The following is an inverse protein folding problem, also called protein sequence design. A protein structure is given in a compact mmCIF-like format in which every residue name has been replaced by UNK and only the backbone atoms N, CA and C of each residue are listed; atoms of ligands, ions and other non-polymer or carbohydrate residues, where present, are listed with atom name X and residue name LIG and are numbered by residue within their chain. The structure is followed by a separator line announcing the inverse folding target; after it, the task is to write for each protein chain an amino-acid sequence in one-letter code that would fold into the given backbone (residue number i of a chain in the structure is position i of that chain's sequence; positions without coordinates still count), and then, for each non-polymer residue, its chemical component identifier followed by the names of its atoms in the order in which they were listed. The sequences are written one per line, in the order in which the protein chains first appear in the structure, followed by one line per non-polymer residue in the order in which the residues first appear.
data_IF_771496648389
#
_entry.id   IF_771496648389
#
_cell.length_a   1.000
_cell.length_b   1.000
_cell.length_c   1.000
_cell.angle_alpha   90.00
_cell.angle_beta   90.00
_cell.angle_gamma   90.00
#
_symmetry.space_group_name_H-M   'P 1'
#
loop_
_entity.id
_entity.type
_entity.pdbx_description
1 polymer ?
#
# COMPACT_ATOMS: atom_id res chain seq x y z
N UNK A 1 -3.25 -23.77 8.05
CA UNK A 1 -2.78 -22.43 7.44
C UNK A 1 -2.22 -22.09 8.55
N UNK A 2 -0.62 -22.68 7.85
CA UNK A 2 0.85 -21.67 9.02
C UNK A 2 0.43 -20.40 9.15
N UNK A 3 0.34 -19.95 10.41
CA UNK A 3 0.33 -18.45 10.72
C UNK A 3 2.11 -18.31 9.93
N UNK A 4 2.20 -17.54 8.90
CA UNK A 4 3.24 -16.90 8.78
C UNK A 4 4.19 -16.24 10.00
N UNK A 5 5.16 -16.41 10.43
CA UNK A 5 5.88 -16.25 12.02
C UNK A 5 5.49 -14.14 12.03
N UNK A 6 4.76 -13.86 12.68
CA UNK A 6 4.33 -12.22 12.86
C UNK A 6 5.79 -11.50 12.53
N UNK A 7 6.88 -11.92 12.57
CA UNK A 7 8.10 -11.51 12.06
C UNK A 7 8.15 -11.17 10.63
N UNK A 8 7.79 -12.32 9.91
CA UNK A 8 7.75 -11.90 8.63
C UNK A 8 6.71 -10.87 8.46
N UNK A 9 5.72 -11.02 8.47
CA UNK A 9 4.45 -10.09 8.62
C UNK A 9 4.69 -8.21 8.83
N UNK A 10 5.47 -8.37 9.83
CA UNK A 10 5.38 -6.73 10.19
C UNK A 10 6.89 -6.23 10.70
N UNK A 11 8.18 -7.31 9.87
CA UNK A 11 9.27 -6.89 10.86
C UNK A 11 9.56 -7.20 11.82
N UNK A 12 10.87 -7.53 12.07
CA UNK A 12 11.13 -7.18 14.05
C UNK A 12 10.67 -6.40 14.40
N UNK A 13 9.83 -6.14 15.80
CA UNK A 13 9.76 -4.45 16.31
C UNK A 13 11.12 -4.02 16.53
N UNK A 14 10.77 -2.76 16.36
CA UNK A 14 12.15 -1.71 16.12
C UNK A 14 13.08 -1.92 14.67
N UNK A 15 12.58 -3.00 13.94
CA UNK A 15 13.57 -2.61 12.50
C UNK A 15 12.15 -2.80 11.51
N UNK A 16 12.13 -1.30 10.85
CA UNK A 16 11.41 -1.26 9.39
C UNK A 16 11.67 -2.21 8.31
N UNK A 17 10.64 -2.95 8.18
CA UNK A 17 10.76 -3.59 6.87
C UNK A 17 12.14 -4.28 6.77
N UNK A 18 13.00 -4.81 8.23
CA UNK A 18 14.24 -5.15 8.06
C UNK A 18 14.21 -6.44 7.20
N UNK A 19 12.97 -7.43 7.27
CA UNK A 19 13.50 -8.85 6.73
C UNK A 19 12.71 -8.26 4.86
N UNK A 20 12.53 -7.31 4.76
CA UNK A 20 12.56 -7.15 2.90
C UNK A 20 13.42 -6.43 2.71
N UNK A 21 14.63 -5.31 3.39
CA UNK A 21 15.72 -4.93 2.96
C UNK A 21 16.60 -6.04 3.15
N UNK A 22 16.77 -7.25 4.11
CA UNK A 22 17.50 -8.34 3.92
C UNK A 22 17.61 -9.32 3.15
N UNK A 23 16.25 -9.02 2.27
CA UNK A 23 15.63 -10.27 1.57
C UNK A 23 15.79 -9.92 -0.25
N UNK A 24 16.07 -8.10 -0.58
CA UNK A 24 15.75 -7.88 -1.48
C UNK A 24 15.12 -7.80 -2.22
N UNK A 25 13.65 -7.46 -1.02
CA UNK A 25 12.28 -7.56 -1.73
C UNK A 25 11.98 -5.80 -2.39
N UNK A 26 12.26 -4.98 -2.76
CA UNK A 26 12.45 -4.59 -3.35
C UNK A 26 11.61 -4.27 -4.80
N UNK A 27 10.69 -4.10 -5.51
CA UNK A 27 10.12 -4.04 -6.91
C UNK A 27 10.23 -2.61 -7.57
N UNK A 28 11.13 -3.26 -8.83
CA UNK A 28 11.55 -2.38 -9.55
C UNK A 28 9.84 -1.69 -10.03
N UNK A 29 9.44 -0.10 -10.37
CA UNK A 29 8.51 0.00 -11.47
C UNK A 29 8.74 -0.37 -12.93
N UNK A 30 7.90 -1.45 -13.63
CA UNK A 30 7.67 -1.62 -14.94
C UNK A 30 6.69 -0.92 -15.74
N UNK A 31 6.91 -0.91 -17.04
CA UNK A 31 6.22 0.32 -17.93
C UNK A 31 5.19 -0.92 -18.37
N UNK A 32 3.86 -0.35 -18.06
CA UNK A 32 2.37 -1.00 -19.09
C UNK A 32 1.44 0.04 -19.47
N UNK A 33 0.63 -0.37 -20.26
CA UNK A 33 -0.93 0.30 -20.63
C UNK A 33 -1.59 -0.05 -19.32
N UNK A 34 -2.45 0.35 -18.97
CA UNK A 34 -3.44 -0.07 -18.26
C UNK A 34 -4.99 0.63 -18.80
N UNK A 35 -6.31 -0.59 -19.04
CA UNK A 35 -7.34 -0.05 -19.37
C UNK A 35 -8.24 -0.48 -18.49
N UNK A 36 -8.51 0.79 -17.65
CA UNK A 36 -10.28 0.27 -16.48
C UNK A 36 -11.08 1.57 -16.66
N UNK A 37 -11.83 1.30 -16.68
CA UNK A 37 -13.47 1.65 -16.55
C UNK A 37 -13.61 2.04 -18.13
N UNK A 38 -13.47 1.43 -19.26
CA UNK A 38 -13.35 1.54 -20.29
C UNK A 38 -12.03 2.78 -20.42
N UNK A 39 -11.48 3.13 -20.05
CA UNK A 39 -10.46 4.22 -20.47
C UNK A 39 -8.92 3.56 -20.71
N UNK A 40 -8.24 4.25 -21.33
CA UNK A 40 -6.78 3.64 -21.28
C UNK A 40 -5.79 4.71 -21.22
N UNK A 41 -4.78 4.22 -20.47
CA UNK A 41 -3.81 5.51 -20.09
C UNK A 41 -2.55 4.41 -20.44
N UNK A 42 -1.61 4.92 -20.95
CA UNK A 42 -0.09 4.99 -21.42
C UNK A 42 0.69 4.57 -20.46
N UNK A 43 1.76 4.40 -20.98
CA UNK A 43 3.08 4.30 -20.15
C UNK A 43 2.86 4.48 -18.40
N UNK A 44 1.67 3.78 -17.80
CA UNK A 44 1.85 3.47 -16.21
C UNK A 44 2.77 2.50 -15.49
N UNK A 45 3.12 3.39 -14.56
CA UNK A 45 4.38 2.63 -13.78
C UNK A 45 3.33 1.22 -12.77
N UNK A 46 3.73 -0.06 -13.11
CA UNK A 46 3.27 -0.99 -12.07
C UNK A 46 4.49 -1.64 -11.64
N UNK A 47 4.21 -2.33 -10.00
CA UNK A 47 4.79 -3.10 -9.50
C UNK A 47 4.21 -4.15 -8.79
N UNK A 48 4.93 -5.14 -8.10
CA UNK A 48 4.69 -5.72 -6.72
C UNK A 48 4.25 -4.82 -6.00
N UNK A 49 3.70 -5.58 -4.48
CA UNK A 49 3.96 -4.83 -3.52
C UNK A 49 3.47 -5.69 -2.14
N UNK A 50 3.84 -5.60 -1.34
CA UNK A 50 3.81 -5.87 0.09
C UNK A 50 4.75 -7.02 0.08
N UNK A 51 4.90 -7.41 1.69
CA UNK A 51 6.42 -7.89 2.07
C UNK A 51 5.61 -9.30 2.42
N UNK A 52 4.96 -9.70 3.50
CA UNK A 52 4.47 -10.71 3.91
C UNK A 52 3.50 -11.33 3.10
N UNK A 53 2.27 -10.72 2.35
CA UNK A 53 1.59 -10.96 1.47
C UNK A 53 2.06 -11.28 0.02
N UNK A 54 3.07 -11.25 -0.35
CA UNK A 54 4.04 -11.20 -1.13
C UNK A 54 4.78 -12.86 -1.20
N UNK A 55 5.58 -12.86 0.13
CA UNK A 55 5.70 -14.14 0.23
C UNK A 55 4.35 -15.45 0.78
N UNK A 56 3.52 -15.19 0.97
CA UNK A 56 2.56 -15.75 1.02
C UNK A 56 1.57 -16.55 -0.32
N UNK A 57 1.80 -15.47 -1.54
CA UNK A 57 1.46 -15.62 -2.97
C UNK A 57 2.63 -16.30 -3.56
N UNK A 58 3.62 -16.51 -3.31
CA UNK A 58 4.82 -16.70 -4.01
C UNK A 58 4.63 -18.19 -5.35
N UNK A 59 3.59 -19.37 -4.84
CA UNK A 59 3.24 -20.37 -5.68
C UNK A 59 2.08 -19.98 -6.49
N UNK A 60 1.94 -18.23 -6.75
CA UNK A 60 0.19 -18.08 -7.43
C UNK A 60 1.12 -16.43 -8.48
N UNK A 61 -0.01 -15.99 -9.57
CA UNK A 61 0.94 -15.19 -10.04
C UNK A 61 -0.16 -14.16 -9.46
N UNK A 62 -1.45 -14.62 -8.59
CA UNK A 62 -2.19 -13.26 -8.38
C UNK A 62 -1.37 -12.96 -7.23
N UNK A 63 -0.62 -11.84 -7.74
CA UNK A 63 -0.18 -11.08 -6.37
C UNK A 63 -0.24 -9.57 -6.09
N UNK A 64 -0.30 -8.93 -5.06
CA UNK A 64 -0.38 -7.50 -4.56
C UNK A 64 0.14 -6.66 -5.93
N UNK A 65 -0.49 -5.75 -6.63
CA UNK A 65 0.00 -4.71 -7.60
C UNK A 65 0.24 -3.48 -6.53
N UNK A 66 0.75 -2.52 -7.07
CA UNK A 66 0.79 -0.62 -7.28
C UNK A 66 0.85 -0.52 -8.62
N UNK A 67 -0.23 0.41 -9.36
CA UNK A 67 -0.11 0.63 -10.50
C UNK A 67 -0.26 2.59 -9.87
N UNK A 68 0.93 3.15 -10.52
CA UNK A 68 1.52 4.77 -10.72
C UNK A 68 0.64 5.37 -12.03
N UNK A 69 -0.34 5.95 -12.56
CA UNK A 69 -1.00 6.67 -13.03
C UNK A 69 -0.03 7.65 -13.74
N UNK A 70 0.89 8.38 -13.31
CA UNK A 70 1.42 9.56 -13.17
C UNK A 70 2.82 9.27 -13.40
N UNK A 71 3.79 8.28 -13.11
CA UNK A 71 4.92 7.99 -12.44
C UNK A 71 5.83 8.18 -14.49
N UNK A 72 5.66 7.96 -15.10
CA UNK A 72 6.19 8.18 -16.15
C UNK A 72 5.61 8.97 -17.27
N UNK A 73 4.23 9.44 -16.92
CA UNK A 73 3.44 9.98 -18.04
C UNK A 73 2.53 11.23 -16.61
N UNK A 74 3.07 12.47 -16.68
CA UNK A 74 2.39 13.31 -15.53
C UNK A 74 0.96 13.88 -16.09
N UNK A 75 -0.06 13.49 -15.35
CA UNK A 75 -1.47 13.89 -15.18
C UNK A 75 -2.36 13.20 -15.15
N UNK A 76 -1.89 11.77 -15.27
CA UNK A 76 -2.73 10.54 -15.49
C UNK A 76 -3.52 10.60 -13.78
N UNK A 77 -4.65 10.42 -14.11
CA UNK A 77 -5.66 10.26 -13.05
C UNK A 77 -6.54 9.79 -13.59
N UNK A 78 -7.60 8.97 -12.38
CA UNK A 78 -8.78 8.35 -12.51
C UNK A 78 -9.37 9.09 -11.37
N UNK A 79 -10.42 9.65 -11.24
CA UNK A 79 -11.29 10.27 -10.47
C UNK A 79 -10.38 10.84 -9.26
N UNK A 80 -9.28 12.19 -10.19
CA UNK A 80 -8.90 12.22 -9.13
C UNK A 80 -7.29 11.86 -8.55
N UNK A 81 -7.26 10.00 -8.40
CA UNK A 81 -6.45 9.19 -7.92
C UNK A 81 -5.36 8.90 -8.62
N UNK A 82 -4.10 9.27 -8.75
CA UNK A 82 -3.15 8.82 -9.58
C UNK A 82 -2.29 7.33 -9.04
N UNK A 83 -2.67 6.94 -7.96
CA UNK A 83 -2.28 5.31 -7.45
C UNK A 83 -3.40 5.00 -7.19
N UNK A 84 -3.32 3.63 -7.39
CA UNK A 84 -4.10 2.47 -7.03
C UNK A 84 -3.60 1.26 -6.83
N UNK A 85 -3.85 0.48 -5.19
CA UNK A 85 -3.76 -0.66 -5.08
C UNK A 85 -4.43 -1.33 -4.99
N UNK A 86 -3.59 -2.64 -5.41
CA UNK A 86 -4.73 -3.74 -5.83
C UNK A 86 -4.29 -5.11 -5.02
N UNK A 87 -5.16 -5.61 -3.73
CA UNK A 87 -4.49 -6.21 -3.14
C UNK A 87 -5.04 -7.48 -3.09
N UNK A 88 -4.12 -8.57 -3.40
CA UNK A 88 -4.70 -9.66 -3.45
C UNK A 88 -5.42 -11.31 -2.59
N UNK A 89 -5.56 -10.76 -1.71
CA UNK A 89 -6.55 -10.73 -0.68
C UNK A 89 -6.11 -12.01 -0.30
N UNK A 90 -4.36 -12.49 0.15
CA UNK A 90 -4.26 -13.97 0.24
C UNK A 90 -4.55 -14.55 1.84
N UNK A 91 -4.41 -13.28 2.88
CA UNK A 91 -4.88 -13.45 3.89
C UNK A 91 -6.29 -13.28 4.42
N UNK A 92 -7.38 -13.06 3.51
CA UNK A 92 -8.60 -13.20 3.80
C UNK A 92 -9.42 -13.52 2.84
N UNK A 93 -10.00 -14.91 3.52
CA UNK A 93 -10.39 -15.81 2.70
C UNK A 93 -11.82 -15.68 2.22
N UNK A 94 -12.35 -14.32 2.75
CA UNK A 94 -13.90 -13.63 2.61
C UNK A 94 -13.81 -12.91 1.65
N UNK A 95 -12.55 -12.61 0.97
CA UNK A 95 -12.39 -11.27 -0.02
C UNK A 95 -13.22 -10.07 0.58
N UNK A 96 -13.69 -10.07 1.62
CA UNK A 96 -14.22 -9.29 2.17
C UNK A 96 -14.10 -8.06 3.25
N UNK A 97 -12.89 -8.66 4.01
CA UNK A 97 -13.02 -7.69 5.27
C UNK A 97 -12.13 -6.29 4.95
N UNK A 98 -11.36 -6.46 4.18
CA UNK A 98 -10.68 -4.96 3.65
C UNK A 98 -11.51 -4.31 3.30
N UNK A 99 -12.20 -4.54 2.47
CA UNK A 99 -13.57 -3.55 1.78
C UNK A 99 -14.55 -2.90 2.69
N UNK A 100 -14.94 -4.02 3.69
CA UNK A 100 -16.31 -3.63 4.61
C UNK A 100 -15.81 -3.20 5.79
N UNK A 101 -14.34 -3.27 6.34
CA UNK A 101 -13.58 -2.65 7.28
C UNK A 101 -13.62 -0.55 6.96
N UNK A 102 -12.79 -0.72 5.65
CA UNK A 102 -12.97 0.35 5.37
C UNK A 102 -14.01 1.00 5.03
N UNK A 103 -15.01 0.56 4.83
CA UNK A 103 -16.36 0.96 4.88
C UNK A 103 -16.97 1.38 5.86
N UNK A 104 -16.72 0.25 6.85
CA UNK A 104 -17.41 0.76 8.20
C UNK A 104 -16.80 2.20 8.90
N UNK A 105 -15.05 1.99 8.98
CA UNK A 105 -14.64 3.45 9.43
C UNK A 105 -14.80 4.53 8.33
N UNK A 106 -15.04 4.66 7.34
CA UNK A 106 -15.80 5.58 6.41
C UNK A 106 -17.10 5.74 7.39
N UNK A 107 -18.22 5.12 7.47
CA UNK A 107 -19.33 5.27 7.91
C UNK A 107 -19.12 5.54 9.48
N UNK A 108 -18.20 5.34 9.93
CA UNK A 108 -18.03 5.74 11.43
C UNK A 108 -17.42 7.12 11.28
N UNK A 109 -17.32 7.90 10.37
CA UNK A 109 -16.36 9.41 10.32
C UNK A 109 -15.29 9.08 10.29
N UNK A 110 -14.88 8.03 10.24
CA UNK A 110 -13.08 8.04 9.92
C UNK A 110 -12.40 8.34 9.09
N UNK A 111 -10.94 8.85 8.68
CA UNK A 111 -10.75 8.90 7.40
C UNK A 111 -10.46 7.51 6.79
N UNK A 112 -10.75 6.68 5.85
CA UNK A 112 -10.02 6.06 5.36
C UNK A 112 -10.63 5.10 4.07
N UNK A 113 -9.72 5.12 3.28
CA UNK A 113 -9.26 4.50 1.87
C UNK A 113 -10.68 4.28 1.05
N UNK A 114 -10.31 5.00 0.23
CA UNK A 114 -11.86 4.07 -1.01
C UNK A 114 -11.73 3.01 -0.96
N UNK A 115 -12.62 2.07 -1.22
CA UNK A 115 -12.68 0.59 -1.21
C UNK A 115 -13.73 0.02 -2.74
N UNK A 116 -12.80 -0.43 -3.78
CA UNK A 116 -13.53 -0.95 -5.04
C UNK A 116 -13.18 -2.78 -5.17
N UNK A 117 -14.10 -3.57 -5.59
CA UNK A 117 -13.23 -4.52 -6.37
C UNK A 117 -13.16 -4.61 -7.92
N UNK A 118 -11.86 -5.19 -8.56
CA UNK A 118 -11.40 -5.19 -9.85
C UNK A 118 -11.27 -6.95 -10.10
N UNK A 119 -11.91 -6.84 -11.28
CA UNK A 119 -11.52 -8.09 -12.06
C UNK A 119 -10.20 -8.00 -12.71
N UNK A 120 -8.84 -8.50 -12.60
CA UNK A 120 -7.24 -8.11 -13.00
C UNK A 120 -7.24 -9.18 -14.19
N UNK A 121 -6.66 -8.40 -15.39
CA UNK A 121 -6.48 -9.57 -16.61
C UNK A 121 -5.06 -8.80 -16.82
N UNK A 122 -4.05 -9.65 -17.35
CA UNK A 122 -2.92 -9.04 -17.60
C UNK A 122 -2.51 -9.87 -19.07
N UNK A 123 -1.87 -9.01 -20.02
CA UNK A 123 -0.85 -9.43 -21.23
C UNK A 123 0.52 -9.50 -21.35
N UNK A 124 1.13 -10.01 -21.48
CA UNK A 124 2.62 -9.87 -21.22
C UNK A 124 2.77 -10.80 -22.71
N UNK A 125 3.64 -9.87 -23.73
CA UNK A 125 3.49 -10.29 -24.62
C UNK A 125 4.14 -11.50 -25.01
N UNK A 126 3.97 -12.65 -25.79
CA UNK A 126 4.50 -13.71 -25.93
C UNK A 126 4.49 -14.68 -24.86
N UNK A 127 3.95 -14.02 -23.77
CA UNK A 127 3.26 -15.55 -22.71
C UNK A 127 2.27 -15.67 -22.30
N UNK A 128 1.71 -14.53 -21.91
CA UNK A 128 0.32 -14.55 -21.85
C UNK A 128 -0.68 -13.53 -22.52
N UNK A 129 -1.94 -13.77 -22.68
CA UNK A 129 -2.84 -12.93 -23.57
C UNK A 129 -3.94 -12.92 -22.39
N UNK A 130 -4.32 -11.69 -22.25
CA UNK A 130 -5.83 -11.54 -21.25
C UNK A 130 -6.16 -12.50 -20.31
N UNK A 131 -4.97 -12.97 -19.54
CA UNK A 131 -4.62 -13.95 -18.56
C UNK A 131 -5.53 -13.67 -17.18
N UNK A 132 -6.42 -14.45 -16.82
CA UNK A 132 -7.63 -13.37 -15.68
C UNK A 132 -6.38 -14.15 -14.35
N UNK A 133 -5.86 -12.87 -13.78
CA UNK A 133 -5.14 -13.24 -12.72
C UNK A 133 -6.34 -12.99 -10.92
N UNK A 134 -7.53 -12.99 -11.28
CA UNK A 134 -8.39 -13.07 -10.47
C UNK A 134 -8.88 -11.39 -9.73
N UNK A 135 -10.01 -11.80 -8.77
CA UNK A 135 -10.71 -10.29 -8.27
C UNK A 135 -9.69 -9.96 -7.11
N UNK A 136 -9.77 -8.42 -7.10
CA UNK A 136 -8.76 -7.72 -6.27
C UNK A 136 -9.73 -6.92 -5.44
N UNK A 137 -9.35 -6.82 -3.85
CA UNK A 137 -9.49 -5.22 -3.40
C UNK A 137 -8.78 -4.05 -3.83
N UNK A 138 -9.43 -3.49 -4.92
CA UNK A 138 -9.05 -1.91 -4.72
C UNK A 138 -8.68 -0.56 -4.00
N UNK A 139 -7.60 -0.31 -3.68
CA UNK A 139 -7.68 0.12 -2.64
C UNK A 139 -6.91 1.25 -2.66
N UNK A 140 -7.46 2.81 -2.41
CA UNK A 140 -6.77 3.71 -2.37
C UNK A 140 -5.80 4.03 -1.70
N UNK A 141 -4.94 4.69 -2.40
CA UNK A 141 -3.35 5.27 -2.00
C UNK A 141 -3.25 6.09 -1.00
N UNK A 142 -2.81 5.75 0.64
CA UNK A 142 -2.92 7.21 1.14
C UNK A 142 -1.57 7.99 0.81
N UNK A 143 -1.92 9.13 0.38
CA UNK A 143 -0.90 9.99 0.25
C UNK A 143 -1.31 11.46 0.22
N UNK A 144 -0.36 12.45 -0.20
CA UNK A 144 -1.21 13.83 0.19
C UNK A 144 -2.45 13.94 -0.40
N UNK A 145 -2.93 13.27 -1.94
CA UNK A 145 -4.28 13.92 -2.04
C UNK A 145 -5.00 13.03 -1.38
N UNK A 146 -5.16 12.08 -0.54
CA UNK A 146 -5.85 11.29 0.64
C UNK A 146 -5.90 12.48 1.54
N UNK A 147 -4.99 12.79 2.25
CA UNK A 147 -4.97 13.79 3.22
C UNK A 147 -5.24 15.07 3.52
N UNK A 148 -5.09 15.62 1.51
CA UNK A 148 -5.66 17.13 1.19
C UNK A 148 -7.26 16.24 1.25
N UNK A 149 -8.01 15.74 0.55
CA UNK A 149 -9.59 15.20 0.11
C UNK A 149 -9.92 14.74 1.59
N UNK A 150 -9.78 13.93 2.49
CA UNK A 150 -10.30 13.85 4.05
C UNK A 150 -9.99 14.64 4.65
N UNK A 151 -8.48 15.29 5.30
CA UNK A 151 -8.48 15.95 6.31
C UNK A 151 -8.25 17.21 6.42
N UNK A 152 -8.59 17.93 4.89
CA UNK A 152 -7.70 19.16 4.42
C UNK A 152 -6.71 19.70 4.06
N UNK A 153 -5.37 18.86 4.74
CA UNK A 153 -4.35 19.05 5.26
C UNK A 153 -3.19 18.12 4.10
N UNK A 154 -2.69 18.82 3.22
CA UNK A 154 -1.69 18.29 1.84
C UNK A 154 -0.14 18.25 2.66
N UNK A 155 -0.10 19.12 3.47
CA UNK A 155 1.14 19.26 4.33
C UNK A 155 1.55 18.33 5.37
N UNK A 156 0.62 17.45 5.87
CA UNK A 156 1.15 16.82 6.79
C UNK A 156 1.69 15.69 7.10
N UNK A 157 2.63 14.99 7.93
CA UNK A 157 3.58 13.94 8.04
C UNK A 157 2.43 12.07 8.06
N UNK A 158 2.47 11.42 6.91
CA UNK A 158 1.93 10.25 7.11
C UNK A 158 2.70 8.91 7.54
N UNK A 159 2.60 8.62 8.66
CA UNK A 159 3.49 7.49 9.28
C UNK A 159 2.56 6.20 9.15
N UNK A 160 3.47 5.04 8.75
CA UNK A 160 2.64 3.83 8.81
C UNK A 160 3.76 3.32 9.65
N UNK A 161 2.36 2.92 11.13
CA UNK A 161 2.77 1.81 12.66
C UNK A 161 3.44 0.45 11.68
N UNK A 162 4.68 0.08 12.49
CA UNK A 162 4.95 -1.40 12.13
C UNK A 162 5.12 -2.24 13.58
N UNK A 163 4.55 -1.82 14.73
CA UNK A 163 4.57 -2.37 15.34
C UNK A 163 3.01 -2.19 16.76
N UNK A 164 2.53 -3.41 17.20
CA UNK A 164 1.36 -3.43 17.76
C UNK A 164 1.65 -2.70 19.13
N UNK A 165 2.71 -1.83 19.54
CA UNK A 165 2.53 -1.18 20.85
C UNK A 165 2.62 0.39 20.21
N UNK A 166 1.93 0.76 20.17
CA UNK A 166 1.26 1.88 19.66
C UNK A 166 1.56 3.21 21.04
N UNK A 167 1.55 4.46 20.68
CA UNK A 167 1.84 5.48 21.95
C UNK A 167 2.99 5.06 22.60
N UNK A 168 3.46 4.34 22.96
CA UNK A 168 4.78 3.60 24.40
C UNK A 168 5.82 4.80 23.69
N UNK A 169 5.80 5.58 24.94
CA UNK A 169 6.88 6.56 24.80
C UNK A 169 8.08 5.62 24.92
N UNK A 170 9.26 5.96 23.80
CA UNK A 170 10.52 5.63 23.50
C UNK A 170 11.69 6.53 23.89
N UNK A 171 11.34 7.80 24.48
CA UNK A 171 12.47 8.46 25.07
C UNK A 171 12.74 9.64 23.83
N UNK A 172 13.82 10.47 23.84
CA UNK A 172 13.58 11.60 22.79
C UNK A 172 14.24 11.83 21.84
N UNK A 173 14.79 10.32 21.29
CA UNK A 173 15.62 9.94 20.59
C UNK A 173 14.98 9.63 19.08
N UNK A 174 14.40 10.14 17.93
CA UNK A 174 14.20 10.01 16.78
C UNK A 174 14.10 9.14 16.28
N UNK A 175 15.29 8.47 16.14
CA UNK A 175 15.78 6.82 15.54
C UNK A 175 14.95 5.83 16.14
N UNK A 176 14.58 5.86 17.41
CA UNK A 176 13.54 4.78 17.88
C UNK A 176 12.48 4.63 17.18
N UNK A 177 11.21 5.70 16.94
CA UNK A 177 10.22 6.16 16.79
C UNK A 177 10.16 5.64 15.21
N UNK A 178 11.45 6.21 14.03
CA UNK A 178 11.57 6.08 12.71
C UNK A 178 12.07 4.47 12.54
N UNK A 179 12.27 3.92 13.37
CA UNK A 179 12.41 2.15 12.89
C UNK A 179 10.85 1.73 13.50
N UNK A 180 9.93 2.52 14.06
CA UNK A 180 8.54 1.50 14.24
C UNK A 180 7.12 2.54 13.62
N UNK A 181 7.45 3.61 13.41
CA UNK A 181 6.63 4.76 12.57
C UNK A 181 7.18 4.80 11.12
N UNK A 182 6.80 4.01 10.24
CA UNK A 182 7.72 3.99 8.70
C UNK A 182 7.05 5.35 8.13
N UNK A 183 7.57 6.46 8.28
CA UNK A 183 7.17 7.56 7.41
C UNK A 183 7.09 7.28 5.75
N UNK A 184 6.18 8.28 4.97
CA UNK A 184 6.21 8.22 3.63
C UNK A 184 6.80 8.70 2.75
N UNK A 185 6.69 9.90 3.49
CA UNK A 185 7.86 11.40 3.22
C UNK A 185 9.02 11.60 4.32
N UNK A 186 9.84 12.83 3.88
CA UNK A 186 10.91 13.13 5.30
C UNK A 186 10.22 13.65 5.87
N UNK A 187 9.94 13.35 7.29
CA UNK A 187 9.51 14.42 8.05
C UNK A 187 9.82 15.53 8.86
N UNK A 188 9.29 16.41 8.80
CA UNK A 188 10.00 17.81 9.40
C UNK A 188 10.17 17.67 10.76
N UNK A 189 11.52 18.42 11.19
CA UNK A 189 11.90 18.06 13.06
C UNK A 189 10.40 18.53 13.68
N UNK A 190 9.86 19.24 13.36
CA UNK A 190 8.29 19.54 14.05
C UNK A 190 7.39 18.25 14.16
N UNK A 191 7.31 17.60 12.97
CA UNK A 191 6.41 16.06 13.06
C UNK A 191 7.27 15.08 13.50
N UNK A 192 8.39 15.35 13.76
CA UNK A 192 9.09 14.27 14.38
C UNK A 192 8.85 14.30 15.88
N UNK A 193 9.12 15.81 16.48
CA UNK A 193 8.60 16.19 18.02
C UNK A 193 7.35 15.96 18.35
N UNK A 194 6.16 16.25 17.16
CA UNK A 194 4.77 15.47 18.05
C UNK A 194 4.43 14.34 18.03
N UNK A 195 5.63 13.05 16.87
CA UNK A 195 5.53 11.69 17.28
C UNK A 195 6.42 11.47 18.74
N UNK A 196 6.71 12.25 19.08
CA UNK A 196 7.73 12.06 20.50
C UNK A 196 6.81 12.21 21.33
N UNK A 197 6.30 13.44 21.34
CA UNK A 197 5.50 13.95 22.73
C UNK A 197 3.88 13.36 22.60
N UNK A 198 3.47 12.71 21.55
CA UNK A 198 2.46 12.23 21.66
C UNK A 198 2.28 10.32 22.32
#
# INVERSE_FOLDING_TARGET
VGSAPRIMLQGREGQRNGLAAAMGVEFDYVKADLEFAGRKFTNVAVRYKGNGTWMQSQGSMKRSLKVDLNEFVKGQKIAGISKLNFHNSVTDQGWMNEVLSHRFYRDAGVASPRTAYARVYVTVPGQHENLYLGLYSLVENIDDNFTDEHLGNKKGAIFKPVTPRLFDYLGEDWERYNQIYDPKDDPSAGDKQRVIGF
#
